data_IF_717772068130
#
_entry.id   IF_717772068130
#
_cell.length_a   1.000
_cell.length_b   1.000
_cell.length_c   1.000
_cell.angle_alpha   90.00
_cell.angle_beta   90.00
_cell.angle_gamma   90.00
#
_symmetry.space_group_name_H-M   'P 1'
#
loop_
_entity.id
_entity.type
_entity.pdbx_description
1 polymer ?
#
# COMPACT_ATOMS: atom_id res chain seq x y z
N UNK A 1 -12.99 18.51 12.85
CA UNK A 1 -11.88 18.07 11.64
C UNK A 1 -11.87 16.50 11.54
N UNK A 2 -11.36 15.36 11.98
CA UNK A 2 -11.16 14.32 12.21
C UNK A 2 -12.46 13.40 11.86
N UNK A 3 -13.88 13.75 11.66
CA UNK A 3 -14.85 13.56 11.61
C UNK A 3 -14.94 13.65 9.78
N UNK A 4 -14.77 14.74 9.66
CA UNK A 4 -14.78 15.49 7.92
C UNK A 4 -13.40 14.14 7.20
N UNK A 5 -12.59 14.25 7.94
CA UNK A 5 -11.51 13.32 7.08
C UNK A 5 -11.75 11.91 7.06
N UNK A 6 -12.64 11.28 7.81
CA UNK A 6 -13.00 9.70 8.38
C UNK A 6 -14.22 9.50 6.61
N UNK A 7 -15.28 10.92 7.04
CA UNK A 7 -15.88 10.31 5.98
C UNK A 7 -15.73 10.57 4.78
N UNK A 8 -14.85 11.54 4.18
CA UNK A 8 -13.62 11.95 2.67
C UNK A 8 -13.43 10.39 2.29
N UNK A 9 -12.20 9.99 3.09
CA UNK A 9 -11.59 8.84 3.30
C UNK A 9 -12.71 7.32 2.93
N UNK A 10 -13.73 7.65 3.47
CA UNK A 10 -15.02 6.07 3.31
C UNK A 10 -15.08 6.27 1.81
N UNK A 11 -15.91 7.95 1.51
CA UNK A 11 -16.49 8.22 0.26
C UNK A 11 -15.27 8.26 -0.95
N UNK A 12 -14.29 8.77 -0.65
CA UNK A 12 -13.02 8.58 -1.71
C UNK A 12 -12.72 7.22 -1.93
N UNK A 13 -12.84 6.54 -0.59
CA UNK A 13 -12.35 4.79 -1.14
C UNK A 13 -13.16 3.82 -1.90
N UNK A 14 -14.44 4.91 -2.05
CA UNK A 14 -15.87 3.82 -2.72
C UNK A 14 -16.06 4.18 -4.16
N UNK A 15 -15.63 5.82 -4.28
CA UNK A 15 -15.84 6.53 -5.71
C UNK A 15 -14.57 7.08 -6.42
N UNK A 16 -13.31 7.39 -5.90
CA UNK A 16 -11.94 7.83 -6.09
C UNK A 16 -12.55 9.43 -5.74
N UNK A 17 -11.26 10.01 -6.26
CA UNK A 17 -11.03 11.77 -6.28
C UNK A 17 -12.19 12.17 -7.24
N UNK A 18 -12.65 11.76 -8.16
CA UNK A 18 -13.67 12.47 -9.29
C UNK A 18 -14.61 12.37 -9.04
N UNK A 19 -15.02 10.70 -7.99
CA UNK A 19 -16.59 10.52 -7.67
C UNK A 19 -17.19 11.03 -6.61
N UNK A 20 -16.28 12.10 -5.83
CA UNK A 20 -16.78 12.79 -4.55
C UNK A 20 -16.83 14.31 -4.58
N UNK A 21 -18.04 15.06 -3.76
CA UNK A 21 -17.95 16.15 -3.91
C UNK A 21 -17.64 16.73 -2.27
N UNK A 22 -17.43 17.97 -1.92
CA UNK A 22 -17.48 18.71 -0.98
C UNK A 22 -18.51 18.61 -0.20
N UNK A 23 -19.83 18.76 -0.74
CA UNK A 23 -21.08 18.61 -0.76
C UNK A 23 -21.83 17.00 -0.50
N UNK A 24 -21.12 16.39 -0.47
CA UNK A 24 -20.72 14.84 -0.39
C UNK A 24 -20.48 14.03 0.90
N UNK A 25 -19.52 14.70 1.20
CA UNK A 25 -18.26 15.10 2.22
C UNK A 25 -19.85 15.11 3.76
N UNK A 26 -19.79 16.92 3.34
CA UNK A 26 -20.65 17.86 4.63
C UNK A 26 -22.08 16.88 4.64
N UNK A 27 -22.84 16.14 3.58
CA UNK A 27 -24.13 15.31 3.90
C UNK A 27 -23.18 14.29 4.57
N UNK A 28 -22.48 13.55 4.18
CA UNK A 28 -22.22 11.91 5.25
C UNK A 28 -21.86 13.19 6.82
N UNK A 29 -21.37 13.77 7.33
CA UNK A 29 -21.28 14.24 8.39
C UNK A 29 -22.06 14.97 9.23
N UNK A 30 -23.74 15.50 8.40
CA UNK A 30 -24.55 16.17 8.76
C UNK A 30 -24.42 17.55 9.12
N UNK A 31 -23.33 18.11 8.20
CA UNK A 31 -22.69 19.34 8.60
C UNK A 31 -23.58 20.74 7.04
N UNK A 32 -23.77 21.22 7.32
CA UNK A 32 -23.48 22.56 6.33
C UNK A 32 -22.42 22.73 5.62
N UNK A 33 -22.75 22.97 4.09
CA UNK A 33 -21.48 22.49 2.94
C UNK A 33 -20.77 23.77 3.24
N UNK A 34 -20.84 24.62 3.90
CA UNK A 34 -20.12 26.63 3.91
C UNK A 34 -19.17 26.10 4.97
N UNK A 35 -19.65 25.05 5.65
CA UNK A 35 -18.28 24.34 7.11
C UNK A 35 -16.91 23.86 6.59
N UNK A 36 -17.47 22.93 5.42
CA UNK A 36 -16.32 22.17 4.23
C UNK A 36 -15.32 23.54 4.07
N UNK A 37 -16.02 24.95 3.28
CA UNK A 37 -15.32 25.43 2.85
C UNK A 37 -14.24 26.69 3.66
N UNK A 38 -14.36 26.41 5.23
CA UNK A 38 -13.79 26.84 6.20
C UNK A 38 -12.15 26.35 6.37
N UNK A 39 -12.45 24.97 6.13
CA UNK A 39 -11.30 23.74 6.47
C UNK A 39 -10.10 23.40 5.14
N UNK A 40 -10.90 23.48 3.88
CA UNK A 40 -10.53 23.30 2.88
C UNK A 40 -10.41 23.93 1.40
N UNK A 41 -9.64 24.89 0.82
CA UNK A 41 -9.87 25.31 -0.91
C UNK A 41 -10.87 25.13 -1.76
N UNK A 42 -10.72 23.88 -1.64
CA UNK A 42 -11.38 23.09 -2.67
C UNK A 42 -11.35 21.46 -2.44
N UNK A 43 -11.99 20.36 -2.91
CA UNK A 43 -11.85 19.09 -2.88
C UNK A 43 -10.02 18.55 -3.08
N UNK A 44 -9.57 18.86 -3.52
CA UNK A 44 -8.32 18.10 -4.12
C UNK A 44 -7.33 18.36 -2.86
N UNK A 45 -7.25 19.50 -1.78
CA UNK A 45 -7.60 20.08 -0.84
C UNK A 45 -7.76 19.14 0.01
N UNK A 46 -8.83 18.73 0.34
CA UNK A 46 -9.46 17.70 1.11
C UNK A 46 -8.60 16.38 0.68
N UNK A 47 -8.93 15.81 -0.44
CA UNK A 47 -7.99 14.74 -0.91
C UNK A 47 -6.89 14.22 -0.61
N UNK A 48 -5.92 15.38 -0.54
CA UNK A 48 -4.72 15.65 0.18
C UNK A 48 -4.23 15.28 1.55
N UNK A 49 -5.50 16.30 2.36
CA UNK A 49 -5.43 15.74 3.78
C UNK A 49 -5.80 14.68 4.38
N UNK A 50 -6.71 13.83 3.51
CA UNK A 50 -7.12 12.62 3.85
C UNK A 50 -5.95 11.41 3.66
N UNK A 51 -5.39 11.67 2.29
CA UNK A 51 -4.13 11.03 1.95
C UNK A 51 -2.99 10.99 2.87
N UNK A 52 -2.47 12.44 2.95
CA UNK A 52 -0.75 12.39 3.68
C UNK A 52 -1.29 12.19 5.12
N UNK A 53 -2.57 12.23 6.03
CA UNK A 53 -2.57 12.29 7.22
C UNK A 53 -2.33 10.07 7.45
N UNK A 54 -2.86 9.63 6.73
CA UNK A 54 -2.53 8.31 6.57
C UNK A 54 -1.13 7.56 6.00
N UNK A 55 -0.67 8.08 4.86
CA UNK A 55 0.38 7.80 4.15
C UNK A 55 2.03 8.11 5.43
N UNK A 56 2.37 9.14 5.97
CA UNK A 56 3.24 9.69 7.56
C UNK A 56 3.33 8.20 7.85
N UNK A 57 2.10 7.75 8.59
CA UNK A 57 1.85 7.11 9.22
C UNK A 57 2.11 5.26 8.97
N UNK A 58 1.92 5.03 8.00
CA UNK A 58 2.34 4.15 7.18
C UNK A 58 3.53 3.87 6.58
N UNK A 59 4.17 5.08 6.21
CA UNK A 59 5.29 5.16 6.04
C UNK A 59 6.45 4.80 7.36
N UNK A 60 6.25 5.41 8.51
CA UNK A 60 6.89 5.60 9.33
C UNK A 60 6.95 4.15 9.96
N UNK A 61 5.78 3.52 10.09
CA UNK A 61 5.77 1.99 10.55
C UNK A 61 6.66 1.34 9.90
N UNK A 62 6.40 1.37 8.57
CA UNK A 62 7.53 0.39 7.08
C UNK A 62 9.16 0.64 7.88
N UNK A 63 9.07 2.17 7.68
CA UNK A 63 10.61 2.08 7.84
C UNK A 63 10.93 1.37 8.99
N UNK A 64 10.59 1.80 10.32
CA UNK A 64 10.70 1.40 11.65
C UNK A 64 11.20 -0.23 11.59
N UNK A 65 10.11 -1.13 10.43
CA UNK A 65 9.85 -2.26 10.69
C UNK A 65 11.08 -3.00 9.79
N UNK A 66 11.69 -2.13 8.73
CA UNK A 66 12.41 -2.30 8.01
C UNK A 66 14.09 -2.35 8.54
N UNK A 67 14.32 -0.88 9.49
CA UNK A 67 15.40 -1.01 10.12
C UNK A 67 15.73 -1.90 11.32
N UNK A 68 14.05 -2.25 12.13
CA UNK A 68 14.59 -3.69 13.02
C UNK A 68 14.88 -5.04 12.19
N UNK A 69 14.30 -4.86 11.21
CA UNK A 69 14.43 -6.29 10.63
C UNK A 69 15.72 -6.23 9.91
N UNK A 70 16.98 -4.98 9.00
CA UNK A 70 18.19 -4.74 8.85
C UNK A 70 19.18 -5.00 10.29
N UNK A 71 18.85 -4.83 11.62
CA UNK A 71 19.38 -4.88 12.43
C UNK A 71 19.31 -6.30 13.36
N UNK A 72 18.54 -6.71 13.10
CA UNK A 72 18.11 -8.41 13.61
C UNK A 72 18.80 -9.57 12.13
N UNK A 73 19.15 -8.98 11.01
CA UNK A 73 19.52 -9.97 10.08
C UNK A 73 20.84 -10.05 10.03
N UNK A 74 21.26 -8.76 10.83
CA UNK A 74 23.11 -9.04 11.04
C UNK A 74 24.54 -8.93 9.99
N UNK A 75 23.26 -7.79 8.79
CA UNK A 75 24.14 -8.17 8.00
C UNK A 75 23.89 -9.53 6.60
N UNK A 76 22.79 -10.04 6.88
CA UNK A 76 22.16 -11.61 6.05
C UNK A 76 21.26 -11.05 6.04
N UNK A 77 20.25 -10.34 4.96
CA UNK A 77 19.11 -10.34 4.93
C UNK A 77 18.47 -11.33 4.21
N UNK A 78 17.37 -11.95 4.26
CA UNK A 78 16.58 -12.62 3.37
C UNK A 78 15.60 -11.90 2.36
N UNK A 79 15.30 -12.23 1.29
CA UNK A 79 14.46 -12.04 0.43
C UNK A 79 12.86 -12.16 1.39
N UNK A 80 12.60 -13.04 1.74
CA UNK A 80 11.32 -13.44 2.57
C UNK A 80 11.39 -12.53 3.34
N UNK A 81 12.17 -12.31 4.06
CA UNK A 81 11.93 -11.38 5.70
C UNK A 81 12.11 -9.85 5.09
N UNK A 82 12.21 -9.83 4.11
CA UNK A 82 12.36 -8.11 4.15
C UNK A 82 11.21 -7.56 3.41
N UNK A 83 10.45 -8.29 2.60
CA UNK A 83 9.35 -8.62 1.91
C UNK A 83 8.29 -8.61 3.40
N UNK A 84 8.22 -9.74 4.22
CA UNK A 84 7.15 -9.64 5.57
C UNK A 84 7.65 -8.66 6.38
N UNK A 85 9.23 -8.01 6.57
CA UNK A 85 9.29 -6.70 7.11
C UNK A 85 8.31 -5.79 6.73
N UNK A 86 8.08 -5.70 5.11
CA UNK A 86 7.40 -4.87 4.53
C UNK A 86 5.76 -4.60 4.63
N UNK A 87 5.68 -6.02 3.69
CA UNK A 87 4.00 -6.21 3.61
C UNK A 87 3.23 -6.47 5.11
N UNK A 88 3.56 -7.36 6.09
CA UNK A 88 3.35 -7.27 7.30
C UNK A 88 2.87 -6.69 7.95
N UNK A 89 3.70 -5.51 7.73
CA UNK A 89 3.54 -3.86 8.78
C UNK A 89 1.99 -3.54 8.07
N UNK A 90 1.95 -3.32 6.94
CA UNK A 90 0.59 -2.88 6.23
C UNK A 90 -0.39 -3.77 6.66
N UNK A 91 -0.33 -4.97 6.24
CA UNK A 91 -1.40 -5.86 6.26
C UNK A 91 -1.97 -6.49 8.32
N UNK A 92 -1.30 -6.03 8.92
CA UNK A 92 -1.40 -5.66 10.32
C UNK A 92 -1.93 -4.66 10.87
N UNK A 93 -1.64 -3.60 10.31
CA UNK A 93 -1.90 -1.90 10.44
C UNK A 93 -3.42 -2.21 9.82
N UNK A 94 -4.02 -2.74 8.91
CA UNK A 94 -5.00 -2.91 8.34
C UNK A 94 -6.21 -3.86 8.87
N UNK A 95 -5.71 -4.88 8.95
CA UNK A 95 -6.18 -5.70 10.03
C UNK A 95 -6.48 -5.18 11.29
N UNK A 96 -5.43 -4.68 12.45
CA UNK A 96 -6.06 -4.25 13.84
C UNK A 96 -6.64 -2.55 13.47
N UNK A 97 -6.26 -1.74 12.74
CA UNK A 97 -7.22 -0.33 12.46
C UNK A 97 -8.41 -0.72 11.86
N UNK A 98 -9.24 -1.82 11.71
CA UNK A 98 -10.85 -1.52 11.34
C UNK A 98 -10.88 -0.90 9.94
N UNK A 99 -12.22 -0.90 9.60
CA UNK A 99 -12.35 -0.45 8.19
C UNK A 99 -12.29 0.78 7.83
N UNK A 100 -12.10 1.71 8.65
CA UNK A 100 -11.33 3.43 8.52
C UNK A 100 -9.79 2.58 7.51
N UNK A 101 -8.72 2.28 8.41
CA UNK A 101 -8.04 1.40 7.91
C UNK A 101 -7.85 1.20 6.47
N UNK A 102 -9.10 -0.10 6.80
CA UNK A 102 -9.11 -0.87 5.31
C UNK A 102 -9.57 -0.12 4.11
N UNK A 103 -10.33 1.24 4.41
CA UNK A 103 -10.97 2.44 3.48
C UNK A 103 -9.64 3.00 2.98
N UNK A 104 -8.76 3.54 3.78
CA UNK A 104 -7.39 3.82 3.40
C UNK A 104 -6.65 2.81 2.31
N UNK A 105 -6.73 1.70 2.59
CA UNK A 105 -5.71 0.95 2.14
C UNK A 105 -6.40 0.61 0.27
N UNK A 106 -7.93 0.90 0.21
CA UNK A 106 -8.47 0.48 -1.02
C UNK A 106 -8.16 1.92 -1.58
N UNK A 107 -8.57 3.22 -0.94
CA UNK A 107 -8.05 4.50 -1.42
C UNK A 107 -6.46 4.60 -1.90
N UNK A 108 -5.27 4.15 -1.48
CA UNK A 108 -3.76 3.99 -1.55
C UNK A 108 -3.86 3.35 -2.74
N UNK A 109 -4.73 1.99 -3.09
CA UNK A 109 -4.85 0.91 -4.68
C UNK A 109 -5.14 2.01 -5.17
N UNK A 110 -6.51 2.80 -5.52
CA UNK A 110 -6.73 3.50 -5.97
C UNK A 110 -5.79 4.76 -6.85
N UNK A 111 -5.16 5.52 -5.82
CA UNK A 111 -3.84 6.35 -6.16
C UNK A 111 -2.72 5.63 -6.76
N UNK A 112 -2.37 4.44 -6.57
CA UNK A 112 -1.15 4.16 -6.95
C UNK A 112 -1.51 3.59 -8.22
N UNK A 113 -2.81 3.04 -8.71
CA UNK A 113 -3.49 2.94 -10.52
C UNK A 113 -3.52 3.89 -10.98
N UNK A 114 -3.44 5.36 -10.39
CA UNK A 114 -4.09 6.56 -11.42
C UNK A 114 -2.81 6.70 -11.98
N UNK A 115 -2.69 6.97 -13.65
CA UNK A 115 -1.25 7.43 -14.15
C UNK A 115 -0.98 8.80 -14.16
N UNK A 116 -2.07 9.86 -13.91
CA UNK A 116 -1.81 11.00 -14.31
C UNK A 116 -1.29 11.89 -13.11
N UNK A 117 -1.58 11.80 -12.05
CA UNK A 117 -1.09 12.24 -10.74
C UNK A 117 -0.82 11.20 -9.48
N UNK A 118 -1.10 9.99 -9.59
CA UNK A 118 -0.77 9.12 -8.87
C UNK A 118 0.23 8.76 -8.35
N UNK A 119 1.16 8.78 -9.24
CA UNK A 119 2.38 8.34 -9.01
C UNK A 119 3.36 9.30 -8.16
N UNK A 120 3.12 10.50 -8.64
CA UNK A 120 3.77 11.89 -7.85
C UNK A 120 3.16 11.79 -6.51
N UNK A 121 2.32 11.20 -6.30
CA UNK A 121 1.62 11.29 -5.02
C UNK A 121 2.46 10.16 -3.83
N UNK A 122 2.16 9.07 -4.97
CA UNK A 122 3.05 7.90 -4.08
C UNK A 122 4.57 8.30 -3.68
N UNK A 123 5.23 8.89 -4.52
CA UNK A 123 6.86 9.42 -4.91
C UNK A 123 6.71 10.19 -3.83
N UNK A 124 6.14 11.19 -3.66
CA UNK A 124 6.13 11.96 -1.95
C UNK A 124 6.36 11.14 -0.94
N UNK A 125 5.35 10.50 -0.65
CA UNK A 125 4.90 9.88 0.72
C UNK A 125 5.81 8.25 0.87
N UNK A 126 6.35 7.83 -0.40
CA UNK A 126 6.86 6.74 -0.43
C UNK A 126 8.30 6.19 -0.65
N UNK A 127 8.64 6.60 -1.26
CA UNK A 127 9.86 6.56 -1.67
C UNK A 127 11.23 6.43 -1.03
N UNK A 128 11.41 6.81 0.03
CA UNK A 128 12.14 6.48 1.01
C UNK A 128 11.79 5.25 1.64
N UNK A 129 10.77 4.74 1.95
CA UNK A 129 10.50 3.27 2.23
C UNK A 129 10.75 2.31 1.61
N UNK A 130 10.09 2.45 0.17
CA UNK A 130 10.56 1.46 -1.02
C UNK A 130 12.07 1.41 -1.40
N UNK A 131 12.88 2.31 -1.00
CA UNK A 131 14.23 2.72 -1.61
C UNK A 131 14.90 1.94 -0.50
N UNK A 132 14.62 1.82 0.75
CA UNK A 132 15.07 1.26 2.34
C UNK A 132 14.77 -0.71 1.76
N UNK A 133 13.63 0.02 1.59
CA UNK A 133 12.95 -1.79 1.17
C UNK A 133 14.32 -2.59 -0.11
N UNK A 134 14.51 -1.61 -1.10
CA UNK A 134 14.98 -2.12 -2.32
C UNK A 134 16.83 -2.29 -1.83
N UNK A 135 17.19 -1.36 -1.30
CA UNK A 135 18.41 -1.99 -0.29
C UNK A 135 18.64 -2.62 -0.05
N UNK A 136 17.68 -3.93 0.98
CA UNK A 136 17.95 -5.18 1.83
C UNK A 136 17.76 -5.77 0.65
N UNK A 137 16.61 -5.53 -0.29
CA UNK A 137 16.68 -7.21 -1.18
C UNK A 137 18.04 -7.26 -2.49
N UNK A 138 18.56 -5.86 -2.38
CA UNK A 138 19.90 -5.68 -3.03
C UNK A 138 20.95 -6.99 -2.28
N UNK A 139 20.67 -6.47 -1.03
CA UNK A 139 21.95 -6.99 -0.20
C UNK A 139 21.41 -8.62 -0.09
N UNK A 140 20.39 -9.00 -0.29
CA UNK A 140 20.36 -10.58 -0.23
C UNK A 140 20.27 -10.92 -1.08
N UNK A 141 20.26 -10.35 -2.61
CA UNK A 141 21.02 -10.62 -3.76
C UNK A 141 21.64 -10.30 -4.55
N UNK A 142 22.82 -10.08 -4.08
CA UNK A 142 24.15 -9.24 -4.43
C UNK A 142 24.41 -9.55 -5.88
N UNK A 143 24.35 -10.90 -6.35
CA UNK A 143 24.38 -10.78 -8.16
C UNK A 143 23.47 -10.64 -8.35
N UNK A 144 22.06 -10.35 -8.34
CA UNK A 144 20.88 -10.02 -9.10
C UNK A 144 21.29 -8.86 -9.88
N UNK A 145 20.92 -8.81 -11.26
CA UNK A 145 20.40 -7.70 -12.21
C UNK A 145 19.59 -6.70 -11.44
N UNK A 146 20.07 -5.43 -10.98
CA UNK A 146 19.51 -4.37 -10.61
C UNK A 146 17.68 -4.32 -11.17
N UNK A 147 17.91 -3.94 -12.16
CA UNK A 147 16.40 -4.09 -12.97
C UNK A 147 15.60 -5.31 -12.75
N UNK A 148 15.99 -6.54 -12.33
CA UNK A 148 15.06 -7.81 -11.99
C UNK A 148 14.72 -7.91 -10.46
N UNK A 149 15.39 -6.44 -9.87
CA UNK A 149 14.92 -6.12 -8.52
C UNK A 149 13.58 -5.20 -8.74
N UNK A 150 13.85 -4.49 -9.56
CA UNK A 150 12.94 -3.50 -9.84
C UNK A 150 11.71 -3.65 -10.00
N UNK A 151 11.57 -4.70 -11.29
CA UNK A 151 10.89 -5.12 -11.83
C UNK A 151 10.23 -6.83 -10.82
N UNK A 152 11.00 -6.73 -9.96
CA UNK A 152 10.35 -7.80 -8.61
C UNK A 152 9.60 -7.05 -7.89
N UNK A 153 10.05 -5.97 -7.56
CA UNK A 153 9.06 -5.26 -6.48
C UNK A 153 7.80 -4.52 -7.36
N UNK A 154 8.08 -4.18 -8.83
CA UNK A 154 7.06 -3.64 -9.60
C UNK A 154 5.43 -4.94 -9.10
N UNK A 155 6.05 -5.96 -9.40
CA UNK A 155 5.41 -7.31 -8.94
C UNK A 155 4.46 -7.36 -8.09
N UNK A 156 5.16 -7.35 -6.88
CA UNK A 156 4.97 -7.15 -5.43
C UNK A 156 3.96 -6.23 -5.20
N UNK A 157 4.24 -4.90 -6.02
CA UNK A 157 3.52 -3.56 -5.37
C UNK A 157 1.90 -4.14 -6.06
N UNK A 158 1.86 -4.54 -7.50
CA UNK A 158 1.28 -4.88 -8.24
C UNK A 158 0.02 -5.89 -7.53
N UNK A 159 0.51 -6.83 -7.03
CA UNK A 159 -0.45 -7.70 -6.44
C UNK A 159 -0.82 -7.23 -4.73
N UNK A 160 -0.29 -6.38 -3.92
CA UNK A 160 -0.48 -5.71 -2.84
C UNK A 160 -1.29 -4.66 -3.16
N UNK A 161 -1.70 -3.80 -4.26
CA UNK A 161 -2.37 -2.91 -4.51
C UNK A 161 -3.58 -3.50 -5.00
N UNK A 162 -3.74 -4.89 -5.78
CA UNK A 162 -4.83 -5.59 -6.04
C UNK A 162 -5.96 -6.40 -4.75
N UNK A 163 -4.83 -6.59 -3.91
CA UNK A 163 -5.16 -7.16 -2.48
C UNK A 163 -5.95 -6.11 -2.12
N UNK A 164 -5.12 -4.68 -2.06
CA UNK A 164 -5.77 -3.41 -0.86
C UNK A 164 -7.04 -2.60 -1.31
N UNK A 165 -7.64 -3.35 -2.70
CA UNK A 165 -8.79 -2.99 -3.75
C UNK A 165 -9.61 -3.51 -2.85
N UNK A 166 -9.72 -4.46 -2.92
CA UNK A 166 -10.47 -5.60 -2.14
C UNK A 166 -11.71 -5.73 -3.06
N UNK A 167 -11.39 -5.97 -4.23
CA UNK A 167 -12.55 -6.13 -5.26
C UNK A 167 -13.32 -7.21 -5.55
N UNK A 168 -13.28 -7.95 -4.53
CA UNK A 168 -14.35 -9.26 -4.20
C UNK A 168 -14.42 -9.99 -5.95
N UNK A 169 -13.40 -9.71 -6.35
CA UNK A 169 -13.09 -10.68 -7.67
C UNK A 169 -12.60 -12.22 -7.82
N UNK A 170 -11.91 -12.33 -5.95
CA UNK A 170 -11.49 -14.12 -6.04
C UNK A 170 -11.93 -14.41 -5.59
N UNK A 171 -13.24 -13.69 -4.49
CA UNK A 171 -14.32 -14.21 -3.89
C UNK A 171 -15.35 -14.90 -4.93
N UNK A 172 -15.18 -14.64 -5.70
CA UNK A 172 -16.43 -14.90 -7.25
C UNK A 172 -15.70 -16.23 -7.95
N UNK A 173 -14.24 -15.41 -7.87
CA UNK A 173 -13.62 -16.97 -8.92
C UNK A 173 -13.36 -18.19 -7.79
N UNK A 174 -13.08 -18.13 -6.80
CA UNK A 174 -12.83 -19.06 -5.86
C UNK A 174 -14.07 -19.87 -5.44
N UNK A 175 -15.46 -19.40 -5.57
CA UNK A 175 -16.75 -19.71 -5.22
C UNK A 175 -16.87 -19.31 -3.50
N UNK A 176 -15.63 -18.64 -3.03
CA UNK A 176 -15.81 -18.02 -1.56
C UNK A 176 -14.82 -19.08 -1.06
N UNK A 177 -13.52 -19.65 -1.52
CA UNK A 177 -12.80 -20.16 -0.58
C UNK A 177 -11.47 -19.57 -0.70
N UNK A 178 -11.78 -18.41 -1.34
CA UNK A 178 -10.68 -17.17 -1.04
C UNK A 178 -11.65 -15.78 -0.63
N UNK A 179 -10.91 -15.08 -0.11
CA UNK A 179 -12.12 -13.74 0.73
C UNK A 179 -11.40 -12.83 0.31
N UNK A 180 -11.80 -11.58 -0.34
CA UNK A 180 -10.59 -9.81 -0.75
C UNK A 180 -10.31 -9.57 0.04
N UNK A 181 -11.08 -9.73 1.38
CA UNK A 181 -11.05 -8.80 2.70
C UNK A 181 -9.71 -9.66 3.80
N UNK A 182 -9.63 -11.09 3.19
CA UNK A 182 -9.40 -11.85 4.40
C UNK A 182 -7.32 -11.41 4.27
N UNK A 183 -7.24 -10.08 4.78
CA UNK A 183 -5.59 -9.91 5.26
C UNK A 183 -4.87 -10.97 5.94
N UNK A 184 -5.25 -11.98 6.69
CA UNK A 184 -4.84 -12.89 7.12
C UNK A 184 -4.46 -14.07 6.15
N UNK A 185 -5.02 -14.70 5.57
CA UNK A 185 -4.35 -15.57 4.20
C UNK A 185 -3.56 -14.82 3.39
N UNK A 186 -3.52 -13.26 3.37
CA UNK A 186 -2.67 -12.91 2.21
C UNK A 186 -1.29 -12.72 2.87
N UNK A 187 -1.46 -12.26 4.05
CA UNK A 187 -0.29 -12.58 5.11
C UNK A 187 0.54 -13.76 5.28
N UNK A 188 -0.12 -15.06 5.39
CA UNK A 188 0.53 -16.15 5.42
C UNK A 188 1.45 -16.87 3.96
N UNK A 189 0.75 -15.85 2.76
CA UNK A 189 1.31 -16.44 1.68
C UNK A 189 2.39 -15.81 0.87
N UNK A 190 2.03 -14.03 0.46
CA UNK A 190 1.84 -13.04 -0.09
C UNK A 190 3.53 -12.82 -0.12
N UNK A 191 4.10 -12.51 0.92
CA UNK A 191 5.86 -12.46 1.12
C UNK A 191 6.86 -13.78 0.95
N UNK A 192 6.38 -14.94 0.93
CA UNK A 192 6.87 -16.24 0.44
C UNK A 192 6.94 -16.50 -0.75
N UNK A 193 5.59 -16.04 -1.59
CA UNK A 193 5.14 -16.09 -3.01
C UNK A 193 6.31 -15.27 -3.66
N UNK A 194 6.23 -14.42 -3.24
CA UNK A 194 6.74 -13.23 -4.25
C UNK A 194 8.27 -13.36 -3.95
N UNK A 195 8.98 -13.60 -3.10
CA UNK A 195 10.32 -14.18 -2.75
C UNK A 195 10.93 -15.22 -3.60
N UNK A 196 10.07 -16.50 -3.84
CA UNK A 196 10.08 -17.65 -4.80
C UNK A 196 10.39 -16.88 -6.05
N UNK A 197 9.24 -16.04 -6.30
CA UNK A 197 9.56 -15.04 -7.62
C UNK A 197 10.83 -14.08 -8.17
N UNK A 198 11.47 -13.49 -7.00
CA UNK A 198 12.66 -13.27 -7.12
C UNK A 198 13.56 -14.00 -7.07
N UNK A 199 13.63 -15.09 -6.45
CA UNK A 199 15.12 -16.14 -6.60
C UNK A 199 15.18 -16.88 -7.85
N UNK A 200 13.86 -17.04 -8.45
CA UNK A 200 13.84 -17.76 -10.02
C UNK A 200 13.95 -16.68 -10.70
N UNK A 201 13.73 -15.66 -10.68
CA UNK A 201 14.31 -14.35 -11.91
C UNK A 201 15.51 -14.33 -11.95
N UNK A 202 16.25 -14.14 -10.35
CA UNK A 202 17.73 -13.69 -10.39
C UNK A 202 18.76 -15.25 -10.70
N UNK A 203 17.92 -16.33 -10.46
CA UNK A 203 18.86 -17.82 -10.91
C UNK A 203 18.90 -18.23 -12.33
N UNK A 204 17.60 -17.56 -13.29
CA UNK A 204 17.43 -18.43 -14.40
C UNK A 204 18.40 -16.76 -15.24
N UNK A 205 19.21 -15.78 -15.17
CA UNK A 205 19.71 -14.93 -15.69
C UNK A 205 21.43 -15.81 -15.22
N UNK A 206 21.74 -16.01 -14.23
CA UNK A 206 23.61 -16.84 -13.52
C UNK A 206 23.70 -18.23 -14.74
N UNK A 207 22.01 -18.96 -15.28
CA UNK A 207 22.35 -19.67 -17.00
C UNK A 207 22.18 -19.27 -17.98
N UNK A 208 22.02 -18.12 -18.64
CA UNK A 208 21.78 -17.72 -19.41
C UNK A 208 23.25 -16.64 -19.89
N UNK A 209 24.60 -16.43 -19.03
CA UNK A 209 25.51 -15.79 -19.31
C UNK A 209 26.64 -17.20 -19.26
#
# INVERSE_FOLDING_TARGET
MEQILDAAEALFSKHGLYGVTLKDVAKQVGVHHTLMNYYFDDKKALFDAVFARRAVVTSERRMRALEAYEAASAGKPTVEGALRAFLDTDLDLYIEGGEGWKNYAALGAQVANTPEWGASLMDEHFDPVVLKLIGLLKQALPDCPEADIFWGYHFVTGALMLTLARTGRIDKLSGGVCKSDDFHAVKERMAAFMAAGFIAACERRKTQV
#
